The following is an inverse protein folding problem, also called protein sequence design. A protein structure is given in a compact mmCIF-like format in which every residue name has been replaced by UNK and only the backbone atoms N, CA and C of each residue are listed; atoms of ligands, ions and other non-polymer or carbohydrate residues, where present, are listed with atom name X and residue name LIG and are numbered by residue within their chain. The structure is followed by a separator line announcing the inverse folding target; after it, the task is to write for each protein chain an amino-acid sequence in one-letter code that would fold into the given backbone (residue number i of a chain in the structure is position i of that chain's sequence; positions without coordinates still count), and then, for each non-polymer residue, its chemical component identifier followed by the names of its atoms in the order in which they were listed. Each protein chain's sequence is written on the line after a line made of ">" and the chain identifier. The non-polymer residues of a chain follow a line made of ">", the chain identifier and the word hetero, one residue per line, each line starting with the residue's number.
data_IF_428555559177
#
_entry.id   IF_428555559177
#
_cell.length_a   1.000
_cell.length_b   1.000
_cell.length_c   1.000
_cell.angle_alpha   90.00
_cell.angle_beta   90.00
_cell.angle_gamma   90.00
#
_symmetry.space_group_name_H-M   'P 1'
#
loop_
_entity.id
_entity.type
_entity.pdbx_description
1 polymer ?
#
# COMPACT_ATOMS: atom_id res chain seq x y z
N UNK A 1 -21.61 -6.75 15.96
CA UNK A 1 -20.32 -7.19 16.33
C UNK A 1 -19.03 -7.14 15.73
N UNK A 2 -18.53 -7.57 14.16
CA UNK A 2 -17.99 -7.62 13.57
C UNK A 2 -17.24 -6.32 13.13
N UNK A 3 -18.52 -5.33 12.69
CA UNK A 3 -18.04 -3.94 12.45
C UNK A 3 -17.04 -3.69 13.76
N UNK A 4 -17.01 -3.54 15.19
CA UNK A 4 -16.21 -3.36 16.05
C UNK A 4 -14.76 -3.98 16.17
N UNK A 5 -15.07 -5.56 15.96
CA UNK A 5 -13.38 -6.10 15.93
C UNK A 5 -12.72 -5.54 15.28
N UNK A 6 -13.25 -5.08 13.43
CA UNK A 6 -12.64 -4.60 12.81
C UNK A 6 -12.10 -2.86 13.11
N UNK A 7 -12.62 -2.33 13.64
CA UNK A 7 -12.52 -0.93 13.98
C UNK A 7 -11.22 -1.47 15.15
N UNK A 8 -11.39 -1.90 16.46
CA UNK A 8 -10.43 -2.32 17.26
C UNK A 8 -9.22 -3.06 16.59
N UNK A 9 -8.69 -3.19 15.34
CA UNK A 9 -8.04 -3.65 14.87
C UNK A 9 -7.54 -3.16 14.31
N UNK A 10 -8.15 -1.97 13.58
CA UNK A 10 -7.58 -0.39 12.90
C UNK A 10 -7.11 0.74 14.19
N UNK A 11 -7.66 0.86 15.26
CA UNK A 11 -6.76 1.20 16.34
C UNK A 11 -6.17 0.65 17.02
N UNK A 12 -5.57 -1.02 16.79
CA UNK A 12 -4.66 -1.39 17.63
C UNK A 12 -3.69 -1.23 16.57
N UNK A 13 -3.91 -1.15 15.31
CA UNK A 13 -2.42 -0.89 14.33
C UNK A 13 -1.78 0.31 14.41
N UNK A 14 -3.28 1.62 14.40
CA UNK A 14 -2.64 3.03 14.99
C UNK A 14 -1.85 3.18 16.06
N UNK A 15 -2.32 2.36 17.04
CA UNK A 15 -1.53 2.10 18.43
C UNK A 15 0.04 1.83 18.53
N UNK A 16 0.21 0.98 17.57
CA UNK A 16 1.35 -0.34 17.13
C UNK A 16 2.55 1.10 16.55
N UNK A 17 1.71 1.83 15.42
CA UNK A 17 2.85 2.98 14.68
C UNK A 17 3.26 4.02 15.66
N UNK A 18 2.08 4.62 16.36
CA UNK A 18 2.36 5.46 17.21
C UNK A 18 2.92 4.97 18.38
N UNK A 19 3.27 3.74 18.93
CA UNK A 19 4.03 3.61 19.76
C UNK A 19 5.59 3.36 19.03
N UNK A 20 5.75 2.05 18.23
CA UNK A 20 7.01 2.40 17.53
C UNK A 20 7.80 3.90 16.56
N UNK A 21 6.78 4.72 16.33
CA UNK A 21 7.49 6.17 16.02
C UNK A 21 7.90 6.97 17.44
N UNK A 22 7.69 6.60 18.45
CA UNK A 22 8.63 7.29 19.79
C UNK A 22 9.84 6.34 20.32
N UNK A 23 10.06 5.35 19.08
CA UNK A 23 11.11 4.38 19.50
C UNK A 23 12.51 5.13 19.01
N UNK A 24 13.34 4.26 19.17
CA UNK A 24 15.27 4.60 18.82
C UNK A 24 15.12 3.99 17.12
N UNK A 25 14.04 3.16 16.95
CA UNK A 25 13.85 2.37 15.67
C UNK A 25 12.79 2.81 15.20
N UNK A 26 12.02 4.68 15.17
CA UNK A 26 10.81 4.70 14.77
C UNK A 26 10.42 4.59 13.08
N UNK A 27 11.76 3.99 12.48
CA UNK A 27 11.13 4.41 10.70
C UNK A 27 10.80 2.71 10.37
N UNK A 28 11.19 1.89 12.02
CA UNK A 28 9.96 0.35 11.52
C UNK A 28 8.59 0.80 11.57
N UNK A 29 7.94 1.80 12.66
CA UNK A 29 6.58 2.51 12.16
C UNK A 29 6.06 2.19 10.12
N UNK A 30 7.00 2.44 9.22
CA UNK A 30 6.94 2.74 8.00
C UNK A 30 6.23 1.50 7.72
N UNK A 31 7.31 0.21 8.62
CA UNK A 31 6.40 -0.91 7.87
C UNK A 31 5.56 -1.45 8.86
N UNK A 32 5.09 -1.01 9.25
CA UNK A 32 3.37 -1.68 10.06
C UNK A 32 2.18 -1.55 8.86
N UNK A 33 2.00 -0.23 7.99
CA UNK A 33 1.41 -0.84 6.92
C UNK A 33 1.61 -1.01 5.86
N UNK A 34 2.87 -1.77 6.10
CA UNK A 34 3.00 -2.70 4.99
C UNK A 34 2.78 -4.17 4.80
N UNK A 35 2.21 -4.87 6.17
CA UNK A 35 1.53 -5.80 6.15
C UNK A 35 0.81 -5.79 5.10
N UNK A 36 0.65 -7.43 4.57
CA UNK A 36 -0.09 -7.80 3.16
C UNK A 36 -1.86 -7.65 3.87
N UNK A 37 -2.41 -7.43 4.78
CA UNK A 37 -3.79 -7.55 4.96
C UNK A 37 -4.81 -7.91 3.86
N UNK A 38 -4.52 -6.22 3.07
CA UNK A 38 -5.55 -6.72 1.83
C UNK A 38 -5.03 -7.50 0.73
N UNK A 39 -3.61 -7.60 0.36
CA UNK A 39 -3.29 -8.16 -0.50
C UNK A 39 -3.57 -10.05 0.22
N UNK A 40 -3.65 -10.58 1.43
CA UNK A 40 -3.94 -11.58 1.84
C UNK A 40 -5.36 -11.66 1.32
N UNK A 41 -6.73 -11.02 1.34
CA UNK A 41 -7.51 -10.84 1.09
C UNK A 41 -8.32 -11.13 -0.22
N UNK A 42 -7.16 -10.05 -1.04
CA UNK A 42 -7.25 -10.26 -2.69
C UNK A 42 -6.80 -12.27 -2.84
N UNK A 43 -5.59 -12.27 -2.78
CA UNK A 43 -5.63 -13.49 -2.83
C UNK A 43 -6.24 -14.89 -2.46
N UNK A 44 -6.88 -14.78 -1.49
CA UNK A 44 -7.98 -15.45 -0.69
C UNK A 44 -8.98 -15.65 -1.84
N UNK A 45 -9.21 -14.72 -1.94
CA UNK A 45 -11.00 -14.30 -2.87
C UNK A 45 -10.63 -14.72 -4.14
N UNK A 46 -9.51 -14.41 -4.89
CA UNK A 46 -9.29 -15.07 -6.37
C UNK A 46 -8.75 -16.25 -5.79
N UNK A 47 -7.71 -16.69 -5.14
CA UNK A 47 -7.35 -18.19 -5.19
C UNK A 47 -8.80 -19.29 -4.81
N UNK A 48 -9.99 -18.96 -4.37
CA UNK A 48 -11.28 -19.91 -3.94
C UNK A 48 -12.25 -19.81 -5.30
N UNK A 49 -12.04 -18.46 -6.08
CA UNK A 49 -12.92 -17.56 -7.24
C UNK A 49 -12.66 -18.15 -8.13
N UNK A 50 -11.33 -18.25 -8.45
CA UNK A 50 -10.36 -17.96 -9.72
C UNK A 50 -9.30 -19.56 -10.28
N UNK A 51 -8.52 -19.76 -11.36
CA UNK A 51 -8.31 -20.46 -10.99
C UNK A 51 -6.36 -20.63 -11.08
N UNK A 52 -5.67 -21.29 -10.46
CA UNK A 52 -4.13 -20.75 -10.31
C UNK A 52 -3.70 -20.37 -10.70
N UNK A 53 -4.10 -20.12 -12.39
CA UNK A 53 -3.07 -19.41 -13.28
C UNK A 53 -3.39 -17.97 -13.23
N UNK A 54 -4.71 -17.44 -12.64
CA UNK A 54 -5.73 -16.13 -12.71
C UNK A 54 -4.67 -15.44 -11.24
N UNK A 55 -4.54 -16.77 -10.20
CA UNK A 55 -4.04 -16.45 -8.85
C UNK A 55 -2.37 -15.92 -8.73
N UNK A 56 -1.65 -16.61 -9.54
CA UNK A 56 -0.35 -16.42 -10.01
C UNK A 56 0.03 -14.93 -11.04
N UNK A 57 -1.07 -14.67 -11.76
CA UNK A 57 -1.11 -13.54 -12.32
C UNK A 57 -1.32 -12.36 -11.85
N UNK A 58 -2.14 -12.29 -10.82
CA UNK A 58 -2.64 -11.30 -9.39
C UNK A 58 -1.41 -11.20 -8.33
N UNK A 59 -0.79 -12.05 -8.13
CA UNK A 59 0.62 -12.69 -7.47
C UNK A 59 1.53 -11.24 -8.22
N UNK A 60 1.66 -11.84 -9.30
CA UNK A 60 2.83 -10.48 -10.10
C UNK A 60 2.23 -9.49 -10.62
N UNK A 61 1.22 -9.22 -10.66
CA UNK A 61 0.93 -7.53 -10.86
C UNK A 61 0.77 -7.41 -9.36
N UNK A 62 0.36 -7.97 -8.09
CA UNK A 62 0.74 -7.28 -7.10
C UNK A 62 2.84 -7.27 -6.37
N UNK A 63 3.59 -7.92 -7.27
CA UNK A 63 4.55 -7.81 -7.26
C UNK A 63 4.95 -6.07 -8.00
N UNK A 64 3.91 -5.96 -9.25
CA UNK A 64 4.09 -4.97 -9.75
C UNK A 64 3.85 -3.71 -9.16
N UNK A 65 2.89 -4.13 -8.53
CA UNK A 65 2.09 -2.83 -7.69
C UNK A 65 3.37 -1.96 -6.08
N UNK A 66 4.42 -2.41 -6.21
CA UNK A 66 5.26 -1.74 -5.52
C UNK A 66 5.96 -0.53 -6.17
N UNK A 67 5.89 -0.57 -7.31
CA UNK A 67 6.13 0.43 -8.00
C UNK A 67 5.57 1.77 -7.50
N UNK A 68 4.05 1.76 -7.94
CA UNK A 68 3.20 3.20 -7.61
C UNK A 68 3.87 3.58 -5.51
N UNK A 69 3.69 2.51 -4.63
CA UNK A 69 4.57 2.83 -3.82
C UNK A 69 6.02 3.43 -3.39
N UNK A 70 6.91 2.77 -4.74
CA UNK A 70 8.01 3.47 -4.63
C UNK A 70 8.08 4.92 -5.06
N UNK A 71 7.36 5.00 -5.71
CA UNK A 71 6.89 6.58 -6.47
C UNK A 71 6.57 7.48 -4.94
N UNK A 72 5.47 6.86 -4.37
CA UNK A 72 4.71 7.94 -2.97
C UNK A 72 5.95 8.39 -2.10
N UNK A 73 7.10 7.44 -1.99
CA UNK A 73 7.95 7.46 -0.94
C UNK A 73 9.01 8.19 -1.98
N UNK A 74 9.46 8.50 -3.24
CA UNK A 74 10.17 9.07 -3.74
C UNK A 74 9.57 10.34 -3.73
N UNK A 75 8.72 10.34 -3.87
CA UNK A 75 7.94 12.03 -4.59
C UNK A 75 7.71 12.92 -2.73
N UNK A 76 7.64 11.80 -1.83
CA UNK A 76 7.63 12.59 -0.62
C UNK A 76 8.50 13.00 0.10
N UNK A 77 9.86 11.96 -0.07
CA UNK A 77 11.22 12.12 0.60
C UNK A 77 11.87 13.67 -0.05
N UNK A 78 11.71 13.98 -1.42
CA UNK A 78 11.68 15.02 -2.18
C UNK A 78 10.91 16.07 -1.63
N UNK A 79 9.67 16.09 -1.44
CA UNK A 79 8.58 17.31 -1.32
C UNK A 79 8.67 17.78 0.12
N UNK A 80 8.61 16.88 0.90
CA UNK A 80 9.21 17.46 2.57
C UNK A 80 10.08 18.43 3.32
N UNK A 81 11.06 18.51 2.07
CA UNK A 81 12.09 19.55 2.37
C UNK A 81 11.84 20.70 1.41
N UNK A 82 10.79 20.62 0.82
CA UNK A 82 9.86 21.83 -0.39
C UNK A 82 8.82 23.01 0.22
N UNK A 83 7.74 21.67 0.46
CA UNK A 83 6.69 22.11 0.91
C UNK A 83 6.13 21.70 2.90
N UNK A 84 4.82 22.21 3.14
CA UNK A 84 3.93 21.50 4.29
C UNK A 84 4.25 20.25 4.50
N UNK A 85 4.14 19.59 5.15
CA UNK A 85 4.03 18.24 5.59
C UNK A 85 2.32 17.66 4.71
N UNK A 86 1.49 18.11 5.04
CA UNK A 86 0.67 17.93 4.86
C UNK A 86 0.03 18.45 3.28
N UNK A 87 1.04 18.95 2.20
CA UNK A 87 1.17 19.64 1.04
C UNK A 87 1.70 18.28 0.45
N UNK A 88 3.04 17.85 1.23
CA UNK A 88 4.01 16.73 0.44
C UNK A 88 2.85 15.90 0.56
N UNK A 89 2.95 14.82 1.30
CA UNK A 89 1.81 13.93 1.31
C UNK A 89 0.60 14.02 0.07
N UNK A 90 0.16 15.08 0.12
CA UNK A 90 -1.34 15.02 -0.90
C UNK A 90 -0.37 15.37 -2.11
N UNK A 91 0.96 15.73 -2.35
CA UNK A 91 1.48 15.94 -3.78
C UNK A 91 2.00 14.50 -3.76
N UNK A 92 2.59 13.87 -2.78
CA UNK A 92 2.90 11.96 -3.06
C UNK A 92 1.75 10.95 -3.25
N UNK A 93 0.56 11.46 -2.62
CA UNK A 93 -0.41 10.27 -2.86
C UNK A 93 -1.15 10.82 -4.52
N UNK A 94 -1.21 12.19 -5.59
CA UNK A 94 -1.29 12.11 -6.76
C UNK A 94 0.02 11.84 -7.80
N UNK A 95 0.91 11.52 -6.92
CA UNK A 95 2.12 10.94 -7.91
C UNK A 95 1.87 9.30 -7.97
N UNK A 96 1.60 8.51 -6.65
CA UNK A 96 1.21 7.06 -6.50
C UNK A 96 -0.26 7.13 -7.39
N UNK A 97 -1.21 7.56 -7.52
CA UNK A 97 -2.68 7.45 -8.18
C UNK A 97 -1.80 7.65 -9.55
N UNK A 98 -1.07 8.28 -9.99
CA UNK A 98 -0.71 8.36 -11.71
C UNK A 98 0.03 7.17 -11.69
N UNK A 99 1.04 6.81 -11.12
CA UNK A 99 1.60 5.50 -11.20
C UNK A 99 0.94 4.34 -11.67
N UNK A 100 -0.03 4.67 -10.84
CA UNK A 100 -0.83 3.33 -10.21
C UNK A 100 -1.53 3.10 -11.50
N UNK A 101 -2.02 4.33 -12.29
CA UNK A 101 -2.89 4.77 -13.30
C UNK A 101 -2.06 3.94 -14.47
N UNK A 102 -0.89 4.57 -14.79
CA UNK A 102 -0.25 4.35 -15.81
C UNK A 102 -0.13 2.20 -15.73
N UNK A 103 0.42 2.08 -14.40
CA UNK A 103 1.33 0.72 -13.80
C UNK A 103 -0.38 -0.22 -14.33
N UNK A 104 -1.93 0.03 -14.23
CA UNK A 104 -2.54 -0.80 -14.85
C UNK A 104 -2.98 -0.92 -16.21
N UNK A 105 -2.64 0.57 -17.06
CA UNK A 105 -2.64 0.37 -17.99
C UNK A 105 -1.84 0.07 -19.15
N UNK A 106 -0.60 -0.17 -18.64
CA UNK A 106 0.38 -1.06 -19.34
C UNK A 106 0.04 -2.58 -18.83
N UNK A 107 -0.30 -2.74 -17.83
CA UNK A 107 -0.33 -4.07 -17.47
C UNK A 107 -1.81 -5.01 -18.57
N UNK A 108 -2.65 -4.08 -18.43
CA UNK A 108 -3.84 -4.37 -19.33
C UNK A 108 -3.68 -4.56 -20.53
N UNK A 109 -2.89 -3.44 -21.16
CA UNK A 109 -2.31 -3.57 -22.72
C UNK A 109 -1.18 -5.08 -22.67
N UNK A 110 -0.77 -5.60 -21.94
CA UNK A 110 0.48 -6.20 -22.49
C UNK A 110 0.05 -7.95 -22.04
N UNK A 111 -1.66 -8.23 -21.43
CA UNK A 111 -2.09 -9.07 -20.68
C UNK A 111 -3.81 -9.04 -21.62
N UNK A 112 -3.75 -8.25 -22.44
CA UNK A 112 -5.18 -8.15 -23.19
C UNK A 112 -5.15 -8.88 -24.49
#
# INVERSE_FOLDING_TARGET
>A
MDLFFKALLGAAVVLIIAALSKTKNYYIAGLVPLFPTFALIAHYIVGKGRSVEDLKTTIVFGMWSIIPYFVYLATLYVMVDRLRLEASLAVAAVAWLMAATVLVTVWVRLHS
#
